data_IF_794432451604
#
_entry.id   IF_794432451604
#
_cell.length_a   1.000
_cell.length_b   1.000
_cell.length_c   1.000
_cell.angle_alpha   90.00
_cell.angle_beta   90.00
_cell.angle_gamma   90.00
#
_symmetry.space_group_name_H-M   'P 1'
#
loop_
_entity.id
_entity.type
_entity.pdbx_description
1 polymer ?
#
# COMPACT_ATOMS: atom_id res chain seq x y z
N UNK A 1 11.11 19.24 3.40
CA UNK A 1 9.52 18.27 3.77
C UNK A 1 9.78 17.46 4.49
N UNK A 2 9.13 16.80 6.09
CA UNK A 2 8.83 15.74 6.73
C UNK A 2 7.36 15.28 6.87
N UNK A 3 7.27 13.72 7.54
CA UNK A 3 6.16 13.76 8.16
C UNK A 3 5.98 13.68 9.04
N UNK A 4 5.45 14.17 9.92
CA UNK A 4 5.67 14.52 11.49
C UNK A 4 4.37 13.52 12.23
N UNK A 5 3.27 12.91 11.23
CA UNK A 5 2.15 12.14 12.15
C UNK A 5 1.65 10.95 11.03
N UNK A 6 1.90 10.44 11.44
CA UNK A 6 1.21 8.67 10.18
C UNK A 6 0.57 8.43 11.20
N UNK A 7 -0.70 7.55 10.94
CA UNK A 7 -1.34 6.44 11.45
C UNK A 7 -2.24 5.82 10.40
N UNK A 8 -2.28 4.57 10.45
CA UNK A 8 -2.79 4.12 9.99
C UNK A 8 -4.88 3.93 10.33
N UNK A 9 -5.48 4.41 9.85
CA UNK A 9 -6.77 4.20 9.75
C UNK A 9 -7.82 2.98 9.44
N UNK A 10 -8.74 2.16 9.97
CA UNK A 10 -9.48 1.05 9.41
C UNK A 10 -10.13 1.86 8.89
N UNK A 11 -10.84 0.69 8.25
CA UNK A 11 -12.86 1.54 7.11
C UNK A 11 -13.37 2.05 8.02
N UNK A 12 -14.56 2.68 7.05
CA UNK A 12 -15.63 3.90 7.88
C UNK A 12 -14.88 4.95 8.97
N UNK A 13 -13.54 5.14 8.57
CA UNK A 13 -13.05 6.53 9.46
C UNK A 13 -14.06 7.47 8.69
N UNK A 14 -13.61 8.46 9.35
CA UNK A 14 -14.32 10.08 9.04
C UNK A 14 -13.87 10.63 8.05
N UNK A 15 -12.61 10.07 6.99
CA UNK A 15 -12.25 10.49 5.85
C UNK A 15 -12.59 9.25 4.94
N UNK A 16 -12.75 8.40 4.92
CA UNK A 16 -13.15 7.50 4.09
C UNK A 16 -13.63 6.05 4.38
N UNK A 17 -14.42 5.32 3.37
CA UNK A 17 -15.26 4.49 3.82
C UNK A 17 -13.86 3.02 3.47
N UNK A 18 -13.03 3.28 3.25
CA UNK A 18 -11.93 2.11 3.25
C UNK A 18 -10.81 2.63 4.07
N UNK A 19 -9.89 1.45 4.29
CA UNK A 19 -9.11 1.51 5.16
C UNK A 19 -7.50 2.54 4.62
N UNK A 20 -7.27 3.66 5.20
CA UNK A 20 -6.54 4.52 4.75
C UNK A 20 -5.00 5.15 5.66
N UNK A 21 -4.23 5.76 4.93
CA UNK A 21 -2.92 5.85 5.58
C UNK A 21 -3.12 7.53 5.51
N UNK A 22 -3.12 7.84 7.06
CA UNK A 22 -3.58 9.39 7.17
C UNK A 22 -2.09 9.48 7.51
N UNK A 23 -1.47 10.86 7.07
CA UNK A 23 -0.14 11.52 7.56
C UNK A 23 -0.40 12.96 7.76
N UNK A 24 0.81 13.67 8.69
CA UNK A 24 0.63 15.13 8.79
C UNK A 24 2.19 15.38 7.75
N UNK A 25 2.16 16.11 6.33
CA UNK A 25 3.30 16.85 5.74
C UNK A 25 3.21 17.74 6.54
N UNK A 26 4.45 18.18 7.22
CA UNK A 26 5.39 19.48 7.52
C UNK A 26 6.10 20.42 6.11
N UNK A 27 6.30 21.22 5.49
CA UNK A 27 6.48 22.09 4.30
C UNK A 27 6.90 23.08 4.89
N UNK A 28 8.36 23.47 4.59
CA UNK A 28 8.97 24.79 4.36
C UNK A 28 8.09 25.63 3.16
N UNK A 29 8.49 26.75 3.18
CA UNK A 29 8.05 27.72 1.83
C UNK A 29 8.72 27.14 0.82
N UNK A 30 7.90 27.03 -0.76
CA UNK A 30 8.55 26.63 -1.67
C UNK A 30 8.12 27.49 -2.59
N UNK A 31 8.82 28.32 -3.19
CA UNK A 31 8.42 29.50 -4.27
C UNK A 31 7.65 28.63 -5.59
N UNK A 32 7.14 29.17 -6.18
CA UNK A 32 6.36 28.53 -7.70
C UNK A 32 7.05 28.43 -8.26
N UNK A 33 8.57 29.08 -8.77
CA UNK A 33 9.58 28.87 -9.72
C UNK A 33 9.94 27.66 -9.47
N UNK A 34 10.38 27.00 -8.13
CA UNK A 34 10.93 25.91 -7.80
C UNK A 34 10.11 24.54 -8.17
N UNK A 35 8.44 25.19 -7.38
CA UNK A 35 7.04 24.00 -7.82
C UNK A 35 7.39 23.11 -9.26
N UNK A 36 7.14 24.62 -10.10
CA UNK A 36 7.63 23.83 -12.02
C UNK A 36 8.59 23.21 -12.48
N UNK A 37 9.54 24.00 -12.27
CA UNK A 37 10.75 23.09 -12.31
C UNK A 37 10.95 21.72 -11.65
N UNK A 38 10.17 21.55 -10.25
CA UNK A 38 10.16 20.38 -9.78
C UNK A 38 9.03 19.10 -10.03
N UNK A 39 8.26 19.88 -10.46
CA UNK A 39 6.80 19.11 -11.74
C UNK A 39 7.55 18.63 -12.66
N UNK A 40 7.99 19.36 -13.72
CA UNK A 40 8.67 18.89 -15.22
C UNK A 40 9.69 18.02 -14.70
N UNK A 41 10.47 17.84 -13.78
CA UNK A 41 11.46 16.60 -13.34
C UNK A 41 10.75 15.52 -13.17
N UNK A 42 9.58 15.66 -11.85
CA UNK A 42 8.90 14.95 -11.56
C UNK A 42 8.64 14.20 -13.13
N UNK A 43 7.40 14.77 -13.85
CA UNK A 43 7.19 14.32 -14.94
C UNK A 43 8.02 13.34 -16.01
N UNK A 44 9.28 14.07 -15.90
CA UNK A 44 10.53 13.21 -16.79
C UNK A 44 10.77 11.49 -15.89
N UNK A 45 10.68 12.08 -14.93
CA UNK A 45 11.24 10.96 -13.95
C UNK A 45 10.17 9.42 -13.87
N UNK A 46 8.69 10.42 -13.87
CA UNK A 46 7.65 9.57 -13.77
C UNK A 46 6.49 9.77 -14.57
N UNK A 47 6.58 9.36 -16.09
CA UNK A 47 5.80 10.05 -17.23
C UNK A 47 4.29 9.61 -16.75
N UNK A 48 3.27 8.65 -15.84
CA UNK A 48 2.39 8.17 -15.64
C UNK A 48 1.51 9.55 -14.93
N UNK A 49 2.29 10.44 -14.07
CA UNK A 49 2.04 11.26 -13.36
C UNK A 49 0.96 12.14 -13.67
N UNK A 50 1.34 12.16 -15.17
CA UNK A 50 0.55 13.46 -16.12
C UNK A 50 -0.85 12.74 -16.04
N UNK A 51 -0.97 11.57 -16.28
CA UNK A 51 -2.46 11.20 -15.91
C UNK A 51 -3.34 10.94 -14.55
N UNK A 52 -2.38 10.92 -13.88
CA UNK A 52 -3.32 11.07 -12.02
C UNK A 52 -3.44 12.62 -11.90
N UNK A 53 -3.59 13.66 -12.12
CA UNK A 53 -4.09 14.81 -12.10
C UNK A 53 -5.23 14.76 -11.10
N UNK A 54 -6.23 13.96 -12.04
CA UNK A 54 -7.61 14.35 -11.38
C UNK A 54 -8.06 12.65 -10.37
N UNK A 55 -6.56 11.93 -9.80
CA UNK A 55 -7.30 11.45 -8.46
C UNK A 55 -6.21 12.17 -7.12
N UNK A 56 -6.19 13.61 -7.30
CA UNK A 56 -5.91 13.90 -6.06
C UNK A 56 -7.09 15.00 -5.74
N UNK A 57 -8.13 14.16 -4.82
CA UNK A 57 -8.42 15.50 -4.37
C UNK A 57 -8.12 16.61 -3.31
N UNK A 58 -8.11 17.53 -3.75
CA UNK A 58 -8.59 19.23 -2.98
C UNK A 58 -9.52 19.66 -2.37
N UNK A 59 -9.37 19.35 -0.58
CA UNK A 59 -10.31 20.01 0.60
C UNK A 59 -10.19 21.11 0.74
N UNK A 60 -9.25 22.09 0.07
CA UNK A 60 -9.19 23.76 0.28
C UNK A 60 -8.20 24.32 -0.60
N UNK A 61 -8.43 25.73 -0.67
CA UNK A 61 -7.86 25.76 -1.86
C UNK A 61 -6.17 26.74 -1.31
N UNK A 62 -6.07 26.37 -0.08
CA UNK A 62 -5.05 26.44 0.44
C UNK A 62 -3.62 25.74 0.81
N UNK A 63 -4.12 24.75 0.20
CA UNK A 63 -3.03 23.61 -0.41
C UNK A 63 -2.13 23.63 -1.34
N UNK A 64 -1.04 23.77 -0.93
CA UNK A 64 0.05 24.42 -1.93
C UNK A 64 0.45 23.35 -3.27
N UNK A 65 0.73 23.59 -4.62
CA UNK A 65 0.90 22.35 -5.61
C UNK A 65 1.92 21.15 -5.05
N UNK A 66 2.98 21.52 -4.32
CA UNK A 66 3.99 20.54 -3.93
C UNK A 66 3.29 19.50 -3.36
N UNK A 67 2.40 20.06 -2.50
CA UNK A 67 1.92 18.72 -1.59
C UNK A 67 0.86 17.79 -2.70
N UNK A 68 0.09 18.72 -3.37
CA UNK A 68 -0.36 17.87 -4.85
C UNK A 68 0.18 17.12 -5.51
N UNK A 69 1.30 17.39 -6.03
CA UNK A 69 2.30 16.30 -6.19
C UNK A 69 3.05 15.71 -5.52
N UNK A 70 3.68 16.00 -4.09
CA UNK A 70 3.82 14.81 -3.48
C UNK A 70 2.81 13.35 -3.08
N UNK A 71 1.15 13.90 -2.83
CA UNK A 71 0.15 12.99 -3.21
C UNK A 71 0.06 12.25 -4.87
N UNK A 72 0.12 12.69 -5.73
CA UNK A 72 0.04 12.46 -6.97
C UNK A 72 1.80 11.13 -7.53
N UNK A 73 2.80 11.68 -6.94
CA UNK A 73 3.69 10.85 -6.18
C UNK A 73 3.69 9.56 -5.74
N UNK A 74 2.85 9.53 -4.63
CA UNK A 74 2.75 8.50 -4.11
C UNK A 74 1.77 7.63 -4.48
N UNK A 75 1.03 8.19 -5.15
CA UNK A 75 -0.19 7.14 -5.65
C UNK A 75 0.31 6.71 -7.03
N UNK A 76 1.12 7.31 -7.93
CA UNK A 76 2.18 6.67 -9.51
C UNK A 76 3.05 5.82 -8.93
N UNK A 77 3.95 6.12 -7.43
CA UNK A 77 4.95 4.87 -7.06
C UNK A 77 4.32 3.77 -6.84
N UNK A 78 2.76 3.30 -6.19
CA UNK A 78 1.87 2.94 -6.00
C UNK A 78 1.75 1.99 -7.38
N UNK A 79 0.85 2.57 -7.86
CA UNK A 79 0.45 2.09 -9.24
C UNK A 79 1.50 1.47 -10.39
N UNK A 80 3.06 1.93 -10.22
CA UNK A 80 4.36 1.10 -10.83
C UNK A 80 4.58 -0.03 -9.63
N UNK A 81 3.83 -0.35 -8.49
CA UNK A 81 5.14 -0.93 -7.81
C UNK A 81 3.68 -2.26 -7.61
N UNK A 82 2.67 -1.76 -7.63
CA UNK A 82 1.47 -2.78 -7.14
C UNK A 82 0.56 -2.81 -7.88
N UNK A 83 0.41 -2.20 -9.15
CA UNK A 83 -0.71 -2.34 -9.95
C UNK A 83 -2.04 -1.49 -8.89
N UNK A 84 -1.69 -0.55 -7.94
CA UNK A 84 -2.84 0.01 -7.24
C UNK A 84 -3.20 1.56 -7.65
N UNK A 85 -4.21 1.35 -7.95
CA UNK A 85 -4.87 2.84 -7.86
C UNK A 85 -5.95 3.09 -7.26
N UNK A 86 -5.76 4.11 -6.22
CA UNK A 86 -7.45 4.70 -5.26
C UNK A 86 -6.52 6.62 -5.29
N UNK A 87 -8.33 6.75 -5.02
CA UNK A 87 -8.17 8.21 -5.00
C UNK A 87 -7.92 8.70 -3.56
N UNK A 88 -6.71 9.56 -3.56
CA UNK A 88 -6.40 10.34 -1.96
C UNK A 88 -7.16 11.52 -1.71
N UNK A 89 -6.90 12.18 -0.76
CA UNK A 89 -7.09 13.34 -0.54
C UNK A 89 -6.24 14.46 0.00
N UNK A 90 -5.74 15.76 -0.17
CA UNK A 90 -5.09 16.13 0.86
C UNK A 90 -6.00 17.46 1.06
N UNK A 91 -5.67 18.00 2.11
CA UNK A 91 -6.25 19.19 3.14
C UNK A 91 -5.11 20.25 4.33
N UNK A 92 -5.63 21.67 4.59
CA UNK A 92 -4.99 21.86 5.80
C UNK A 92 -5.30 20.92 6.84
N UNK A 93 -4.66 21.40 7.84
CA UNK A 93 -4.53 21.21 9.12
C UNK A 93 -4.95 22.54 10.08
N UNK A 94 -5.78 22.45 10.58
CA UNK A 94 -6.03 23.66 11.36
C UNK A 94 -5.23 24.15 12.21
N UNK A 95 -5.26 25.75 12.29
CA UNK A 95 -4.37 26.59 13.39
C UNK A 95 -3.24 26.06 13.26
N UNK A 96 -2.80 25.09 12.15
CA UNK A 96 -1.09 24.70 11.91
C UNK A 96 -0.56 24.98 10.45
N UNK A 97 -0.10 26.81 10.61
CA UNK A 97 0.65 26.66 9.02
C UNK A 97 2.02 25.73 8.77
N UNK A 98 1.67 25.71 7.79
CA UNK A 98 3.12 24.66 6.68
C UNK A 98 2.19 23.05 7.04
N UNK A 99 1.24 22.70 7.46
CA UNK A 99 1.09 21.65 8.04
C UNK A 99 0.13 21.12 7.18
N UNK A 100 0.03 20.21 6.65
CA UNK A 100 -0.86 19.69 5.28
C UNK A 100 -1.25 17.84 5.62
N UNK A 101 -2.82 17.76 5.57
CA UNK A 101 -3.24 16.41 5.82
C UNK A 101 -2.89 15.85 4.59
N UNK A 102 -2.61 14.67 4.18
CA UNK A 102 -2.65 13.45 3.69
C UNK A 102 -3.43 12.66 3.70
N UNK A 103 -4.64 11.72 3.11
CA UNK A 103 -5.23 10.80 3.21
C UNK A 103 -5.39 10.00 1.90
N UNK A 104 -4.46 8.60 2.20
CA UNK A 104 -4.32 7.91 1.11
C UNK A 104 -4.57 6.42 1.26
N UNK A 105 -5.97 6.33 0.91
CA UNK A 105 -6.27 4.89 0.78
C UNK A 105 -5.62 3.91 0.30
N UNK A 106 -5.95 2.39 1.01
CA UNK A 106 -4.89 1.64 0.43
C UNK A 106 -5.24 0.25 0.48
N UNK A 107 -5.00 -0.94 -0.37
CA UNK A 107 -5.03 -2.32 -0.10
C UNK A 107 -4.12 -3.00 0.09
N UNK A 108 -2.67 -2.19 0.15
CA UNK A 108 -1.66 -2.80 0.63
C UNK A 108 -0.78 -1.92 1.39
N UNK A 109 -1.28 -2.49 2.67
CA UNK A 109 -1.04 -1.67 4.35
C UNK A 109 0.56 -1.44 4.67
N UNK A 110 1.54 -3.06 3.95
CA UNK A 110 2.64 -3.08 3.90
C UNK A 110 3.83 -2.04 3.08
N UNK A 111 3.30 -1.33 2.14
CA UNK A 111 3.72 -0.66 1.16
C UNK A 111 2.52 0.78 0.78
N UNK A 112 1.62 1.07 1.48
CA UNK A 112 1.53 2.37 1.56
C UNK A 112 1.90 3.87 2.36
N UNK A 113 2.43 3.13 3.86
CA UNK A 113 3.52 4.63 4.04
C UNK A 113 4.56 4.23 3.53
N UNK A 114 5.58 3.29 2.85
CA UNK A 114 6.86 3.37 2.33
C UNK A 114 6.83 4.13 1.24
N UNK A 115 5.68 3.68 0.87
CA UNK A 115 5.51 5.16 -0.85
C UNK A 115 5.47 6.31 -0.57
N UNK A 116 4.63 6.69 0.51
CA UNK A 116 4.51 7.89 0.41
C UNK A 116 5.72 8.33 1.28
N UNK A 117 6.50 7.62 1.84
CA UNK A 117 8.17 8.05 2.37
C UNK A 117 9.00 7.83 1.39
N UNK A 118 8.76 7.34 0.26
CA UNK A 118 9.82 7.40 -0.86
C UNK A 118 9.41 8.70 -2.06
N UNK A 119 7.82 9.08 -1.95
CA UNK A 119 7.60 10.07 -2.70
C UNK A 119 8.30 11.14 -2.08
N UNK A 120 8.25 11.63 -0.73
CA UNK A 120 8.50 12.56 -0.12
C UNK A 120 10.08 12.81 -0.52
N UNK A 121 10.67 11.56 -0.09
CA UNK A 121 12.08 11.85 -0.27
C UNK A 121 12.41 11.74 -1.85
N UNK A 122 11.89 11.59 -2.76
CA UNK A 122 12.02 11.76 -4.29
C UNK A 122 11.55 13.24 -4.41
N UNK A 123 10.56 13.71 -4.13
CA UNK A 123 10.77 15.41 -4.05
C UNK A 123 11.54 16.02 -3.27
N UNK A 124 11.66 16.01 -2.35
CA UNK A 124 12.77 16.38 -1.76
C UNK A 124 14.21 16.65 -2.57
N UNK A 125 14.22 15.14 -2.73
CA UNK A 125 15.78 15.55 -3.74
C UNK A 125 15.50 15.81 -5.08
N UNK A 126 14.24 15.93 -5.68
CA UNK A 126 14.14 16.80 -6.74
C UNK A 126 14.03 18.64 -6.64
N UNK A 127 13.67 18.68 -5.88
CA UNK A 127 13.86 20.63 -5.00
C UNK A 127 15.58 20.79 -4.57
N UNK A 128 15.86 19.64 -4.02
CA UNK A 128 17.27 20.25 -4.30
C UNK A 128 18.15 19.84 -5.01
N UNK A 129 17.82 19.69 -6.55
CA UNK A 129 18.30 19.35 -7.58
C UNK A 129 19.12 18.03 -7.76
N UNK A 130 18.74 17.05 -6.85
CA UNK A 130 19.51 16.14 -6.69
C UNK A 130 18.71 14.84 -7.37
N UNK A 131 20.20 13.62 -7.83
CA UNK A 131 19.16 12.22 -8.55
C UNK A 131 18.83 11.77 -7.80
N UNK A 132 17.76 10.68 -7.98
CA UNK A 132 16.53 9.67 -6.70
C UNK A 132 16.82 8.39 -7.98
N UNK A 133 17.29 7.28 -7.25
CA UNK A 133 16.86 6.05 -8.05
C UNK A 133 15.50 5.64 -7.84
N UNK A 134 14.99 5.78 -8.48
CA UNK A 134 13.47 5.43 -8.74
C UNK A 134 13.28 3.88 -8.68
N UNK A 135 14.22 3.30 -9.69
CA UNK A 135 14.11 1.90 -10.59
C UNK A 135 14.45 1.02 -9.11
N UNK A 136 15.55 1.35 -8.01
CA UNK A 136 16.00 0.82 -6.97
C UNK A 136 14.46 0.68 -5.78
N UNK A 137 14.11 1.81 -5.98
CA UNK A 137 12.60 2.29 -5.11
C UNK A 137 11.63 1.48 -4.98
N UNK A 138 10.74 1.76 -6.11
CA UNK A 138 10.38 0.60 -6.72
C UNK A 138 10.40 -1.14 -6.47
N UNK A 139 11.74 -1.50 -6.98
CA UNK A 139 11.85 -2.82 -6.53
C UNK A 139 11.43 -3.10 -5.20
N UNK A 140 11.91 -2.25 -4.32
CA UNK A 140 11.98 -2.54 -2.93
C UNK A 140 10.43 -2.34 -2.21
N UNK A 141 9.50 -1.36 -2.75
CA UNK A 141 8.13 -1.33 -2.86
C UNK A 141 7.26 -2.89 -2.84
N UNK A 142 7.98 -3.22 -4.50
CA UNK A 142 7.78 -4.56 -4.74
C UNK A 142 7.34 -5.67 -3.82
N UNK A 143 9.29 -5.54 -3.00
CA UNK A 143 9.34 -6.86 -2.36
C UNK A 143 8.71 -6.67 -1.22
N UNK A 144 8.05 -5.64 -0.38
CA UNK A 144 7.03 -5.10 0.58
C UNK A 144 6.12 -5.72 0.16
N UNK A 145 5.10 -5.66 -0.81
CA UNK A 145 3.98 -6.34 -0.80
C UNK A 145 4.11 -7.44 -1.39
N UNK A 146 4.98 -8.39 -2.00
CA UNK A 146 5.50 -9.66 -2.11
C UNK A 146 5.56 -10.55 -1.15
N UNK A 147 5.23 -9.61 -0.03
CA UNK A 147 6.14 -10.45 1.67
C UNK A 147 4.67 -10.86 1.66
N UNK A 148 3.85 -10.87 1.59
CA UNK A 148 2.19 -11.42 1.92
C UNK A 148 1.80 -12.23 0.92
N UNK A 149 2.02 -12.38 -0.32
CA UNK A 149 1.82 -13.18 -1.64
C UNK A 149 2.34 -14.34 -0.86
N UNK A 150 3.54 -14.51 0.36
CA UNK A 150 3.94 -15.79 0.52
C UNK A 150 2.66 -16.13 1.74
N UNK A 151 2.13 -17.29 1.66
CA UNK A 151 1.13 -17.48 3.16
C UNK A 151 2.29 -17.53 4.39
N UNK A 152 1.75 -16.97 5.36
CA UNK A 152 2.65 -17.42 6.51
C UNK A 152 1.53 -18.25 7.02
N UNK A 153 2.84 -19.68 6.61
CA UNK A 153 2.04 -21.18 7.25
C UNK A 153 0.97 -21.53 6.71
N UNK A 154 1.27 -22.19 5.19
CA UNK A 154 0.42 -23.29 4.91
C UNK A 154 1.73 -24.56 4.71
N UNK A 155 2.21 -24.94 5.74
CA UNK A 155 2.51 -26.23 5.54
C UNK A 155 2.29 -26.75 6.83
N UNK A 156 0.79 -27.56 6.74
CA UNK A 156 0.69 -28.46 7.59
C UNK A 156 -1.13 -28.65 7.01
N UNK A 157 -1.35 -29.27 6.29
CA UNK A 157 -2.47 -30.29 5.98
C UNK A 157 -3.06 -30.88 4.69
N UNK A 158 -1.84 -31.43 3.98
CA UNK A 158 -2.12 -32.51 2.97
C UNK A 158 -1.02 -33.58 3.30
N UNK A 159 -1.74 -34.00 4.77
CA UNK A 159 -0.55 -35.48 4.58
C UNK A 159 -2.12 -36.51 5.53
N UNK A 160 -3.11 -35.90 5.77
CA UNK A 160 -3.61 -36.41 6.57
C UNK A 160 -5.06 -37.24 5.59
N UNK A 161 -5.67 -37.21 4.22
CA UNK A 161 -6.19 -37.54 3.40
C UNK A 161 -6.26 -38.63 2.72
N UNK A 162 -4.55 -39.16 2.81
CA UNK A 162 -4.72 -40.15 1.57
C UNK A 162 -4.48 -41.36 2.99
N UNK A 163 -4.00 -41.57 4.34
CA UNK A 163 -3.67 -42.87 4.29
C UNK A 163 -4.84 -43.72 5.27
N UNK A 164 -6.02 -42.94 5.11
CA UNK A 164 -7.04 -43.29 5.64
C UNK A 164 -8.71 -44.23 4.76
N UNK A 165 -8.10 -44.70 3.36
CA UNK A 165 -8.63 -45.02 2.15
C UNK A 165 -8.28 -46.30 1.80
N UNK A 166 -7.42 -47.25 2.82
CA UNK A 166 -7.26 -48.66 2.41
C UNK A 166 -7.40 -49.45 3.39
N UNK A 167 -8.53 -49.50 4.31
CA UNK A 167 -9.43 -51.12 4.84
C UNK A 167 -10.47 -51.23 4.19
N UNK A 168 -10.16 -52.25 3.00
CA UNK A 168 -11.59 -52.95 2.93
C UNK A 168 -12.25 -53.61 4.29
N UNK A 169 -12.91 -53.34 4.03
CA UNK A 169 -14.47 -53.73 4.99
C UNK A 169 -14.67 -55.22 4.10
N UNK A 170 -14.10 -56.29 4.82
CA UNK A 170 -14.60 -57.52 4.41
C UNK A 170 -15.50 -57.98 5.45
N UNK A 171 -16.78 -58.64 4.37
CA UNK A 171 -18.19 -59.08 5.11
C UNK A 171 -18.20 -60.18 5.83
N UNK A 172 -19.20 -60.44 7.16
CA UNK A 172 -19.49 -61.25 7.71
C UNK A 172 -19.98 -62.52 7.16
N UNK A 173 -19.46 -63.64 7.61
CA UNK A 173 -19.64 -65.04 7.41
C UNK A 173 -20.27 -65.89 8.81
N UNK A 174 -21.20 -66.45 8.61
CA UNK A 174 -21.56 -67.44 9.87
C UNK A 174 -20.71 -68.85 9.75
N UNK A 175 -20.18 -69.56 10.61
CA UNK A 175 -19.98 -70.44 10.71
C UNK A 175 -20.75 -71.42 12.33
N UNK A 176 -21.76 -71.85 12.90
CA UNK A 176 -21.99 -72.86 13.89
C UNK A 176 -21.67 -73.86 12.71
N UNK A 177 -21.42 -74.83 13.49
CA UNK A 177 -22.30 -76.00 14.17
C UNK A 177 -21.44 -76.75 15.36
N UNK A 178 -22.46 -77.01 16.67
CA UNK A 178 -22.55 -78.24 16.96
C UNK A 178 -21.34 -79.26 17.59
N UNK A 179 -21.05 -78.87 19.23
CA UNK A 179 -20.56 -80.07 19.76
C UNK A 179 -21.93 -80.59 20.94
N UNK A 180 -22.53 -81.84 20.09
CA UNK A 180 -22.76 -82.96 21.38
C UNK A 180 -21.50 -83.56 21.99
N UNK A 181 -21.26 -84.30 23.07
CA UNK A 181 -21.08 -85.06 24.09
C UNK A 181 -21.85 -84.98 25.70
N UNK A 182 -22.72 -85.92 26.27
CA UNK A 182 -23.23 -85.56 26.91
C UNK A 182 -25.12 -85.78 27.09
#
# INVERSE_FOLDING_TARGET
MKIIDQRYLESGNRYSTQTCLLSILELDAVSEEATEKLQERLYAALPGLARLRGLVGKRADAVPPVVELVQQTALELRRLALNEVTVGFVDVVPRMQGRYRMVLPYSAKSAAAPALKMATQLVNAMLAGRSFNVKAGLARLRALADRRSKPRGSLMQTARTILMSVIPKQPLAMLLPAHRLG
#
